data_IF_586405643663
#
_entry.id   IF_586405643663
#
_cell.length_a   1.000
_cell.length_b   1.000
_cell.length_c   1.000
_cell.angle_alpha   90.00
_cell.angle_beta   90.00
_cell.angle_gamma   90.00
#
_symmetry.space_group_name_H-M   'P 1'
#
loop_
_entity.id
_entity.type
_entity.pdbx_description
1 polymer ?
#
# COMPACT_ATOMS: atom_id res chain seq x y z
N UNK A 1 7.53 5.15 -20.07
CA UNK A 1 7.96 3.84 -19.96
C UNK A 1 8.68 2.97 -21.05
N UNK A 2 9.78 2.47 -21.36
CA UNK A 2 9.83 1.45 -22.06
C UNK A 2 8.47 0.33 -21.60
N UNK A 3 7.60 0.59 -22.24
CA UNK A 3 6.40 -0.37 -22.14
C UNK A 3 7.22 -1.81 -22.65
N UNK A 4 7.55 -2.58 -21.57
CA UNK A 4 7.65 -4.46 -21.68
C UNK A 4 7.21 -4.58 -23.17
N UNK A 5 8.11 -5.04 -24.00
CA UNK A 5 8.18 -5.46 -25.14
C UNK A 5 7.27 -7.27 -25.60
N UNK A 6 6.43 -7.08 -26.72
CA UNK A 6 6.40 -8.80 -26.89
C UNK A 6 7.12 -9.88 -26.67
N UNK A 7 8.31 -9.30 -26.99
CA UNK A 7 9.26 -10.48 -27.15
C UNK A 7 10.34 -10.70 -25.56
N UNK A 8 9.94 -9.87 -24.90
CA UNK A 8 10.60 -9.88 -23.43
C UNK A 8 9.20 -10.93 -22.62
N UNK A 9 7.99 -10.03 -22.66
CA UNK A 9 7.30 -11.17 -22.17
C UNK A 9 7.44 -12.76 -22.84
N UNK A 10 7.64 -12.77 -24.17
CA UNK A 10 7.75 -14.60 -24.76
C UNK A 10 8.76 -14.80 -24.02
N UNK A 11 10.43 -14.52 -23.76
CA UNK A 11 11.49 -14.45 -23.54
C UNK A 11 11.26 -15.40 -22.17
N UNK A 12 9.98 -14.72 -21.15
CA UNK A 12 10.62 -14.75 -19.76
C UNK A 12 9.51 -15.85 -19.69
N UNK A 13 8.49 -16.51 -20.57
CA UNK A 13 7.49 -17.20 -20.84
C UNK A 13 6.41 -17.41 -20.36
N UNK A 14 6.14 -15.97 -20.14
CA UNK A 14 4.87 -15.47 -19.82
C UNK A 14 3.47 -15.97 -20.42
N UNK A 15 3.18 -16.71 -21.80
CA UNK A 15 2.69 -17.20 -22.80
C UNK A 15 1.81 -18.44 -22.43
N UNK A 16 2.63 -19.60 -21.37
CA UNK A 16 2.67 -20.37 -21.19
C UNK A 16 1.58 -20.44 -20.05
N UNK A 17 0.14 -20.76 -20.53
CA UNK A 17 -1.22 -21.63 -19.19
C UNK A 17 -0.85 -22.92 -18.85
N UNK A 18 -1.84 -23.24 -17.87
CA UNK A 18 -2.16 -24.41 -17.03
C UNK A 18 -2.40 -25.45 -18.57
N UNK A 19 -2.66 -26.98 -17.88
CA UNK A 19 -3.11 -27.52 -18.93
C UNK A 19 -4.73 -27.69 -19.54
N UNK A 20 -5.12 -28.02 -20.51
CA UNK A 20 -6.51 -27.54 -21.22
C UNK A 20 -7.74 -28.60 -19.97
N UNK A 21 -7.26 -29.33 -19.14
CA UNK A 21 -7.99 -30.23 -18.03
C UNK A 21 -8.41 -29.22 -16.99
N UNK A 22 -7.16 -27.89 -16.69
CA UNK A 22 -7.42 -27.49 -15.55
C UNK A 22 -7.76 -26.02 -15.45
N UNK A 23 -8.94 -25.21 -16.54
CA UNK A 23 -9.24 -24.06 -17.25
C UNK A 23 -9.92 -23.77 -16.81
N UNK A 24 -10.54 -22.20 -16.50
CA UNK A 24 -11.63 -21.49 -16.08
C UNK A 24 -12.15 -20.77 -17.64
N UNK A 25 -13.56 -21.12 -17.33
CA UNK A 25 -14.02 -21.11 -18.91
C UNK A 25 -14.32 -19.44 -18.79
N UNK A 26 -14.36 -18.99 -17.95
CA UNK A 26 -13.97 -17.47 -17.91
C UNK A 26 -13.36 -16.80 -18.46
N UNK A 27 -11.82 -17.05 -18.68
CA UNK A 27 -10.43 -17.12 -19.39
C UNK A 27 -10.66 -17.63 -20.84
N UNK A 28 -11.50 -17.77 -21.07
CA UNK A 28 -11.30 -18.08 -22.87
C UNK A 28 -11.15 -16.80 -23.25
N UNK A 29 -11.58 -15.46 -23.51
CA UNK A 29 -11.19 -14.26 -23.82
C UNK A 29 -9.40 -13.86 -23.92
N UNK A 30 -8.92 -14.29 -22.86
CA UNK A 30 -7.52 -13.95 -22.65
C UNK A 30 -6.39 -15.21 -23.48
N UNK A 31 -7.53 -16.43 -23.92
CA UNK A 31 -6.63 -17.51 -24.05
C UNK A 31 -6.39 -17.59 -25.48
N UNK A 32 -5.30 -17.37 -26.39
CA UNK A 32 -5.00 -17.54 -27.64
C UNK A 32 -5.70 -18.59 -28.16
N UNK A 33 -4.95 -19.69 -28.03
CA UNK A 33 -4.80 -20.96 -28.39
C UNK A 33 -4.21 -22.02 -27.52
N UNK A 34 -4.61 -23.58 -27.93
CA UNK A 34 -4.22 -24.48 -27.44
C UNK A 34 -3.28 -25.52 -27.61
N UNK A 35 -1.57 -25.47 -27.68
CA UNK A 35 -0.47 -26.41 -28.54
C UNK A 35 -0.09 -27.78 -27.38
N UNK A 36 -0.40 -28.38 -27.57
CA UNK A 36 0.15 -29.89 -26.86
C UNK A 36 -0.16 -29.97 -25.36
N UNK A 37 -1.70 -29.84 -25.32
CA UNK A 37 -2.53 -29.49 -24.44
C UNK A 37 -1.86 -28.74 -23.34
N UNK A 38 -1.30 -27.44 -23.54
CA UNK A 38 -1.60 -26.61 -22.64
C UNK A 38 -1.85 -25.67 -23.44
N UNK A 39 -2.46 -24.39 -22.53
CA UNK A 39 -3.15 -23.69 -23.20
C UNK A 39 -1.96 -21.96 -23.27
N UNK A 40 -2.22 -21.35 -24.35
CA UNK A 40 -1.26 -20.19 -24.93
C UNK A 40 -2.14 -19.25 -24.38
N UNK A 41 -1.94 -17.94 -23.72
CA UNK A 41 -2.22 -16.71 -23.25
C UNK A 41 -1.97 -16.10 -24.29
N UNK A 42 -2.91 -14.74 -24.98
CA UNK A 42 -2.77 -14.00 -25.79
C UNK A 42 -1.89 -12.74 -25.24
N UNK A 43 -0.15 -12.82 -25.51
CA UNK A 43 0.78 -11.28 -24.82
C UNK A 43 0.21 -9.84 -25.50
N UNK A 44 -0.57 -10.06 -26.45
CA UNK A 44 -1.06 -8.79 -26.60
C UNK A 44 -1.55 -7.94 -25.67
N UNK A 45 -3.19 -9.03 -25.61
CA UNK A 45 -3.84 -8.50 -24.38
C UNK A 45 -2.86 -8.71 -22.71
N UNK A 46 -2.14 -9.59 -22.90
CA UNK A 46 -1.28 -9.02 -21.40
C UNK A 46 -0.77 -7.80 -21.20
N UNK A 47 0.57 -7.37 -22.63
CA UNK A 47 0.91 -6.14 -22.61
C UNK A 47 0.15 -5.02 -22.48
N UNK A 48 -1.25 -4.66 -23.23
CA UNK A 48 -1.92 -3.96 -23.37
C UNK A 48 -2.84 -3.41 -21.64
N UNK A 49 -2.97 -5.05 -20.75
CA UNK A 49 -3.57 -4.86 -19.61
C UNK A 49 -2.38 -4.72 -18.31
N UNK A 50 -1.26 -5.06 -18.80
CA UNK A 50 -0.17 -4.82 -17.83
C UNK A 50 -0.07 -3.40 -17.78
N UNK A 51 0.30 -2.27 -19.14
CA UNK A 51 0.16 -1.07 -18.61
C UNK A 51 -1.11 -0.27 -19.04
N UNK A 52 -2.14 -0.82 -18.94
CA UNK A 52 -3.33 0.03 -17.57
C UNK A 52 -3.19 0.12 -16.65
N UNK A 53 -2.85 -1.86 -15.66
CA UNK A 53 -2.44 -2.13 -14.13
C UNK A 53 -1.31 -0.99 -13.58
N UNK A 54 -0.11 -0.56 -14.66
CA UNK A 54 0.61 0.03 -14.26
C UNK A 54 0.24 1.43 -14.30
N UNK A 55 -0.27 1.54 -14.90
CA UNK A 55 -0.94 3.07 -15.07
C UNK A 55 -2.01 3.72 -13.43
N UNK A 56 -2.57 2.62 -13.43
CA UNK A 56 -3.75 2.77 -12.12
C UNK A 56 -2.52 2.52 -11.02
N UNK A 57 -1.98 1.79 -10.57
CA UNK A 57 -0.64 1.98 -9.74
C UNK A 57 0.21 2.77 -9.22
N UNK A 58 0.63 3.53 -10.84
CA UNK A 58 2.03 4.75 -10.53
C UNK A 58 0.69 5.91 -10.32
N UNK A 59 -0.57 5.85 -10.27
CA UNK A 59 -1.19 6.77 -9.86
C UNK A 59 -1.85 6.90 -8.42
N UNK A 60 -2.40 5.51 -8.43
CA UNK A 60 -3.02 5.36 -6.84
C UNK A 60 -1.40 5.41 -6.05
N UNK A 61 -0.55 5.76 -6.42
CA UNK A 61 0.97 5.67 -5.35
C UNK A 61 0.81 7.10 -5.31
N UNK A 62 0.86 8.07 -6.72
CA UNK A 62 0.57 9.37 -6.55
C UNK A 62 -0.04 10.08 -5.44
N UNK A 63 -0.97 9.20 -5.71
CA UNK A 63 -2.10 10.02 -4.35
C UNK A 63 -1.72 9.81 -2.94
N UNK A 64 -0.53 9.23 -2.67
CA UNK A 64 -0.07 8.82 -0.99
C UNK A 64 -0.47 7.46 -0.55
N UNK A 65 -1.50 6.86 -2.05
CA UNK A 65 -2.13 5.06 -1.18
C UNK A 65 -0.77 4.00 -1.20
N UNK A 66 -0.72 3.44 -0.46
CA UNK A 66 0.34 2.26 -0.36
C UNK A 66 -0.16 0.16 -1.13
N UNK A 67 0.76 -0.63 -1.83
CA UNK A 67 0.05 -1.19 -2.46
C UNK A 67 1.06 -2.47 -1.58
N UNK A 68 -0.20 -3.50 -1.20
CA UNK A 68 0.06 -4.78 -0.17
C UNK A 68 0.37 -5.62 -1.64
N UNK A 69 1.34 -6.51 -1.96
CA UNK A 69 2.06 -7.56 -2.48
C UNK A 69 1.23 -8.78 -2.11
N UNK A 70 1.01 -9.83 -2.75
CA UNK A 70 0.26 -11.09 -2.38
C UNK A 70 1.23 -12.19 -3.07
N UNK A 71 1.75 -13.07 -2.76
CA UNK A 71 1.82 -14.22 -3.24
C UNK A 71 2.58 -15.24 -2.59
N UNK A 72 2.07 -16.68 -1.88
CA UNK A 72 2.97 -17.27 -1.36
C UNK A 72 3.30 -18.35 -2.47
N UNK A 73 3.32 -18.05 -3.81
CA UNK A 73 4.16 -19.31 -4.44
C UNK A 73 5.95 -19.31 -4.31
N UNK A 74 6.31 -20.22 -4.60
CA UNK A 74 7.94 -20.02 -3.66
C UNK A 74 8.55 -19.27 -4.88
N UNK A 75 7.83 -19.31 -6.07
CA UNK A 75 8.32 -18.91 -7.74
C UNK A 75 8.05 -17.24 -7.30
N UNK A 76 7.10 -16.78 -6.96
CA UNK A 76 6.93 -15.26 -6.44
C UNK A 76 7.57 -14.71 -5.51
N UNK A 77 7.94 -15.53 -4.39
CA UNK A 77 8.37 -14.57 -3.19
C UNK A 77 9.87 -13.87 -3.21
N UNK A 78 10.70 -14.37 -3.73
CA UNK A 78 11.84 -13.95 -3.89
C UNK A 78 11.81 -12.57 -4.93
N UNK A 79 10.77 -12.28 -5.67
CA UNK A 79 10.50 -11.47 -6.83
C UNK A 79 10.02 -10.44 -5.96
N UNK A 80 8.88 -10.65 -5.12
CA UNK A 80 8.19 -9.65 -4.39
C UNK A 80 8.64 -8.96 -3.25
N UNK A 81 9.55 -10.05 -2.51
CA UNK A 81 10.40 -9.20 -1.53
C UNK A 81 11.40 -8.42 -1.97
N UNK A 82 12.51 -8.63 -2.89
CA UNK A 82 12.98 -7.87 -3.58
C UNK A 82 12.60 -6.75 -4.56
N UNK A 83 11.20 -6.71 -4.85
CA UNK A 83 10.50 -5.66 -5.54
C UNK A 83 9.93 -4.55 -3.62
N UNK A 84 9.58 -5.12 -2.87
CA UNK A 84 8.68 -4.50 -1.82
C UNK A 84 10.00 -3.35 -1.10
N UNK A 85 11.21 -4.40 -1.04
CA UNK A 85 12.61 -3.44 -0.17
C UNK A 85 13.18 -2.44 -1.26
N UNK A 86 12.87 -2.52 -2.36
CA UNK A 86 13.17 -1.04 -3.96
C UNK A 86 12.23 -0.30 -3.04
N UNK A 87 11.01 -0.73 -3.28
CA UNK A 87 9.93 0.49 -3.13
C UNK A 87 9.15 0.53 -1.90
N UNK A 88 9.64 0.31 -0.43
CA UNK A 88 8.69 0.41 0.51
C UNK A 88 7.74 -0.33 0.47
N UNK A 89 7.01 -0.80 -0.54
CA UNK A 89 5.61 -1.11 -0.38
C UNK A 89 5.43 -2.41 0.51
N UNK A 90 4.74 -2.94 0.56
CA UNK A 90 4.51 -3.60 1.84
C UNK A 90 4.06 -5.08 1.20
N UNK A 91 3.95 -6.47 1.85
CA UNK A 91 4.34 -7.53 1.06
C UNK A 91 3.58 -8.88 2.33
N UNK A 92 3.05 -9.67 1.67
CA UNK A 92 2.94 -11.13 2.02
C UNK A 92 3.40 -12.36 1.54
N UNK A 93 3.82 -12.91 2.22
CA UNK A 93 5.02 -14.25 0.61
C UNK A 93 5.04 -15.31 1.74
N UNK A 94 4.62 -15.50 2.38
CA UNK A 94 4.44 -16.71 3.56
C UNK A 94 3.29 -17.32 3.39
N UNK A 95 2.38 -17.03 3.88
CA UNK A 95 1.06 -17.40 4.30
C UNK A 95 -0.64 -16.20 4.53
N UNK A 96 -1.45 -16.41 3.61
CA UNK A 96 -2.35 -15.27 4.60
C UNK A 96 -3.27 -16.20 5.19
N UNK A 97 -3.41 -15.03 6.37
CA UNK A 97 -4.16 -15.74 7.67
C UNK A 97 -5.27 -14.94 7.06
N UNK A 98 -6.82 -15.66 7.32
CA UNK A 98 -8.07 -15.24 7.19
C UNK A 98 -8.18 -14.19 8.23
N UNK A 99 -8.67 -12.66 7.85
CA UNK A 99 -9.23 -11.57 8.65
C UNK A 99 -7.62 -10.97 8.46
N UNK A 100 -6.75 -11.07 7.94
CA UNK A 100 -5.44 -10.10 7.44
C UNK A 100 -6.31 -8.61 7.22
N UNK A 101 -7.24 -8.04 6.73
CA UNK A 101 -7.74 -6.88 5.96
C UNK A 101 -8.93 -6.71 6.31
N UNK A 102 -9.87 -7.73 6.43
CA UNK A 102 -11.66 -7.68 7.12
C UNK A 102 -11.23 -7.45 8.93
N UNK A 103 -10.45 -8.01 9.43
CA UNK A 103 -10.10 -8.01 11.24
C UNK A 103 -8.83 -7.37 11.41
N UNK A 104 -8.25 -6.10 10.41
CA UNK A 104 -7.18 -5.41 10.75
C UNK A 104 -6.68 -4.95 12.02
N UNK A 105 -7.69 -4.40 13.00
CA UNK A 105 -7.29 -4.37 14.92
C UNK A 105 -6.39 -5.64 15.21
N UNK A 106 -7.14 -6.38 15.08
CA UNK A 106 -6.66 -8.13 15.44
C UNK A 106 -5.18 -8.10 15.16
N UNK A 107 -4.73 -7.74 13.41
CA UNK A 107 -3.73 -8.12 13.39
C UNK A 107 -2.74 -7.08 13.78
N UNK A 108 -3.17 -5.50 13.39
CA UNK A 108 -2.44 -4.62 14.17
C UNK A 108 -1.70 -4.84 15.42
N UNK A 109 -2.58 -5.99 16.76
CA UNK A 109 -2.02 -6.14 17.74
C UNK A 109 -0.89 -7.41 17.70
N UNK A 110 -1.34 -8.35 16.40
CA UNK A 110 -0.06 -9.07 16.39
C UNK A 110 1.23 -8.91 16.06
N UNK A 111 0.92 -7.12 14.93
CA UNK A 111 2.39 -6.67 14.35
C UNK A 111 3.01 -5.72 15.65
N UNK A 112 2.30 -5.22 16.45
CA UNK A 112 2.74 -4.18 17.55
C UNK A 112 3.77 -5.52 18.60
N UNK A 113 2.89 -6.73 18.72
CA UNK A 113 3.79 -8.13 19.60
C UNK A 113 4.51 -8.26 18.49
N UNK A 114 5.05 -8.18 17.38
CA UNK A 114 6.33 -8.36 16.78
C UNK A 114 7.36 -7.57 17.14
N UNK A 115 6.99 -6.06 16.49
CA UNK A 115 7.92 -4.75 17.55
C UNK A 115 8.42 -5.43 18.85
N UNK A 116 7.60 -5.62 19.24
CA UNK A 116 8.13 -5.44 21.34
C UNK A 116 9.06 -6.70 21.37
N UNK A 117 8.92 -7.88 20.57
CA UNK A 117 9.47 -8.90 20.78
C UNK A 117 11.01 -8.86 19.84
N UNK A 118 10.98 -7.89 18.57
CA UNK A 118 12.31 -7.68 17.75
C UNK A 118 12.67 -6.80 19.16
N UNK A 119 12.26 -5.63 19.78
CA UNK A 119 12.91 -4.74 20.74
C UNK A 119 13.59 -5.32 22.02
N UNK A 120 13.18 -6.74 22.14
CA UNK A 120 13.27 -7.54 23.39
C UNK A 120 14.30 -8.40 22.95
N UNK A 121 14.85 -9.13 21.68
CA UNK A 121 15.73 -9.52 20.84
C UNK A 121 17.12 -8.70 20.72
N UNK A 122 16.94 -7.40 20.77
CA UNK A 122 17.89 -6.30 20.55
C UNK A 122 18.49 -5.74 21.80
N UNK A 123 17.40 -5.57 22.91
CA UNK A 123 18.37 -5.43 23.99
C UNK A 123 19.15 -6.06 24.62
N UNK A 124 19.00 -7.97 24.26
CA UNK A 124 19.02 -8.97 25.05
C UNK A 124 18.59 -9.64 25.91
N UNK A 125 17.56 -9.67 25.99
CA UNK A 125 16.41 -9.44 27.45
C UNK A 125 16.08 -11.17 27.54
N UNK A 126 16.04 -11.71 26.24
CA UNK A 126 15.81 -13.59 26.24
C UNK A 126 16.99 -13.70 26.62
N UNK A 127 18.38 -13.36 26.83
CA UNK A 127 19.51 -14.42 27.44
C UNK A 127 19.32 -14.03 29.35
N UNK A 128 18.78 -12.78 29.83
CA UNK A 128 18.29 -12.85 31.22
C UNK A 128 17.11 -13.50 31.40
N UNK A 129 16.28 -14.01 30.67
CA UNK A 129 15.15 -15.06 30.80
C UNK A 129 15.20 -16.41 31.14
N UNK A 130 14.57 -17.15 31.54
CA UNK A 130 14.33 -18.51 31.71
C UNK A 130 14.61 -19.28 30.84
N UNK A 131 15.09 -20.15 30.02
CA UNK A 131 15.83 -20.83 29.31
C UNK A 131 15.12 -21.68 27.82
N UNK A 132 13.42 -21.78 28.95
CA UNK A 132 12.07 -22.29 28.16
C UNK A 132 11.54 -21.21 28.11
N UNK A 133 11.36 -19.70 28.50
CA UNK A 133 10.62 -18.71 28.45
C UNK A 133 11.43 -17.91 27.25
N UNK A 134 12.47 -17.61 27.25
CA UNK A 134 13.01 -16.96 26.12
C UNK A 134 13.42 -18.39 24.49
N UNK A 135 12.68 -19.44 24.90
CA UNK A 135 12.56 -20.22 23.76
C UNK A 135 11.00 -19.89 22.85
N UNK A 136 10.38 -19.65 23.85
CA UNK A 136 8.92 -19.45 23.50
C UNK A 136 8.86 -18.15 23.16
N UNK A 137 9.58 -17.18 23.81
CA UNK A 137 9.40 -15.62 22.62
C UNK A 137 10.41 -15.81 21.03
N UNK A 138 11.32 -16.98 21.39
CA UNK A 138 12.19 -17.27 19.79
C UNK A 138 10.95 -17.97 19.17
N UNK A 139 10.45 -18.46 19.44
CA UNK A 139 9.36 -19.51 18.64
C UNK A 139 8.43 -18.42 18.15
N UNK A 140 7.75 -17.68 19.24
CA UNK A 140 6.48 -16.71 18.54
C UNK A 140 7.14 -15.73 17.58
N UNK A 141 8.65 -15.10 17.86
CA UNK A 141 9.26 -14.18 17.29
C UNK A 141 9.52 -14.93 15.72
N UNK A 142 10.14 -15.87 15.36
CA UNK A 142 10.41 -16.73 14.55
C UNK A 142 9.16 -16.40 13.22
N UNK A 143 8.07 -17.34 13.96
CA UNK A 143 6.15 -17.39 13.44
C UNK A 143 6.01 -16.03 13.19
N UNK A 144 6.47 -15.03 13.82
CA UNK A 144 5.31 -13.93 13.13
C UNK A 144 6.33 -12.96 12.46
N UNK A 145 7.73 -12.82 12.23
CA UNK A 145 8.70 -12.73 11.52
C UNK A 145 8.50 -13.45 10.15
N UNK A 146 8.05 -14.76 10.28
CA UNK A 146 8.17 -15.88 8.96
C UNK A 146 6.65 -14.82 8.05
N UNK A 147 5.64 -14.60 8.51
CA UNK A 147 4.18 -14.32 8.32
C UNK A 147 3.88 -12.56 7.93
N UNK A 148 4.87 -11.94 9.19
CA UNK A 148 4.28 -10.55 8.99
C UNK A 148 5.49 -9.57 8.56
N UNK A 149 6.67 -10.07 8.26
CA UNK A 149 7.80 -8.86 8.31
C UNK A 149 7.49 -7.61 7.17
N UNK A 150 6.86 -8.33 6.06
CA UNK A 150 6.30 -7.52 4.87
C UNK A 150 5.28 -6.52 5.47
N UNK A 151 4.68 -6.41 6.62
CA UNK A 151 3.27 -5.65 6.79
C UNK A 151 3.96 -5.08 8.58
N UNK A 152 4.85 -5.41 8.69
CA UNK A 152 5.22 -4.71 10.08
C UNK A 152 4.92 -3.12 10.24
N UNK A 153 5.20 -1.84 9.70
CA UNK A 153 5.46 -1.21 9.44
C UNK A 153 3.48 -0.06 8.44
N UNK A 154 2.58 -1.25 8.30
CA UNK A 154 1.64 -0.97 8.10
C UNK A 154 1.01 -0.38 9.16
N UNK A 155 0.56 0.69 9.17
CA UNK A 155 -0.60 1.58 10.19
C UNK A 155 -2.04 1.33 9.71
N UNK A 156 -2.84 1.32 8.20
CA UNK A 156 -3.95 1.26 7.82
C UNK A 156 -3.88 0.47 6.78
N UNK A 157 -5.19 0.32 6.44
CA UNK A 157 -5.26 -0.96 5.24
C UNK A 157 -4.82 -0.27 3.97
N UNK A 158 -4.31 -0.98 3.04
CA UNK A 158 -3.64 -0.89 1.64
C UNK A 158 -4.61 -0.09 0.57
N UNK A 159 -4.11 0.77 -0.02
CA UNK A 159 -5.28 1.15 -0.81
C UNK A 159 -5.24 0.64 -2.37
N UNK A 160 -4.64 -0.32 -2.71
CA UNK A 160 -4.79 -2.06 -3.91
C UNK A 160 -4.07 -2.92 -3.24
N UNK A 161 -4.74 -3.69 -3.61
CA UNK A 161 -3.74 -5.37 -3.70
C UNK A 161 -2.70 -5.88 -4.95
N UNK A 162 -1.34 -6.83 -5.02
CA UNK A 162 -0.95 -6.99 -6.02
C UNK A 162 -1.42 -8.51 -5.96
N UNK A 163 -1.84 -9.07 -6.47
CA UNK A 163 -1.73 -10.69 -6.18
C UNK A 163 -1.23 -11.82 -6.85
N UNK A 164 -0.08 -12.59 -6.99
CA UNK A 164 -0.17 -13.15 -7.44
C UNK A 164 -0.43 -14.85 -7.41
N UNK A 165 -1.35 -15.36 -8.69
CA UNK A 165 -2.03 -16.94 -8.26
C UNK A 165 -3.45 -16.18 -7.18
N UNK A 166 -4.56 -15.84 -7.72
CA UNK A 166 -6.07 -15.88 -7.25
C UNK A 166 -6.40 -16.86 -6.93
N UNK A 167 -6.09 -18.43 -6.94
CA UNK A 167 -6.49 -19.55 -6.93
C UNK A 167 -5.91 -19.99 -5.28
N UNK A 168 -4.53 -19.52 -4.99
CA UNK A 168 -3.99 -19.94 -4.18
C UNK A 168 -4.29 -18.88 -2.70
N UNK A 169 -4.59 -17.63 -3.38
CA UNK A 169 -4.51 -16.33 -2.71
C UNK A 169 -6.04 -16.12 -2.39
N UNK A 170 -7.01 -16.96 -2.96
CA UNK A 170 -7.95 -16.56 -2.68
C UNK A 170 -9.01 -15.77 -1.24
N UNK A 171 -8.09 -16.38 -0.40
CA UNK A 171 -8.70 -15.57 0.83
C UNK A 171 -8.40 -14.09 1.09
N UNK A 172 -7.28 -14.09 0.29
CA UNK A 172 -7.05 -12.51 -0.16
C UNK A 172 -7.97 -11.41 -0.53
N UNK A 173 -7.95 -12.08 -1.98
CA UNK A 173 -9.13 -11.75 -3.17
C UNK A 173 -10.40 -11.62 -2.26
N UNK A 174 -10.80 -12.23 -1.47
CA UNK A 174 -12.26 -12.48 -1.08
C UNK A 174 -12.27 -11.18 -0.22
N UNK A 175 -11.29 -11.09 0.63
CA UNK A 175 -11.26 -9.93 1.72
C UNK A 175 -10.98 -8.81 1.31
N UNK A 176 -9.86 -8.68 0.04
CA UNK A 176 -10.21 -7.17 -0.77
C UNK A 176 -11.57 -6.67 -1.21
N UNK A 177 -12.32 -8.03 -2.10
CA UNK A 177 -13.58 -7.46 -2.76
C UNK A 177 -14.65 -7.31 -1.41
N UNK A 178 -14.46 -7.44 -0.40
CA UNK A 178 -15.78 -7.27 0.21
C UNK A 178 -15.42 -6.04 1.50
N UNK A 179 -13.80 -5.38 1.16
CA UNK A 179 -13.40 -4.01 1.98
C UNK A 179 -13.67 -3.03 0.31
N UNK A 180 -13.91 -3.81 -0.94
CA UNK A 180 -13.92 -2.62 -2.05
C UNK A 180 -12.33 -1.94 -2.19
N UNK A 181 -11.40 -2.94 -2.04
CA UNK A 181 -10.15 -2.31 -1.82
C UNK A 181 -9.75 -3.05 -3.41
N UNK A 182 -9.34 -2.15 -4.55
CA UNK A 182 -8.93 -2.73 -5.85
C UNK A 182 -7.85 -3.65 -5.95
N UNK A 183 -8.41 -4.61 -6.70
CA UNK A 183 -7.52 -5.69 -7.09
C UNK A 183 -6.80 -5.66 -8.30
N UNK A 184 -5.28 -5.79 -8.30
CA UNK A 184 -4.49 -6.02 -10.04
C UNK A 184 -3.82 -7.59 -9.60
N UNK A 185 -4.09 -8.34 -10.49
CA UNK A 185 -3.37 -9.51 -10.39
C UNK A 185 -3.02 -9.99 -11.88
N UNK A 186 -1.92 -11.08 -11.54
CA UNK A 186 -1.66 -11.99 -12.66
C UNK A 186 -2.24 -13.43 -12.53
N UNK A 187 -3.43 -13.92 -13.71
CA UNK A 187 -3.83 -14.80 -13.98
C UNK A 187 -3.55 -15.52 -14.39
N UNK A 188 -3.64 -16.67 -14.40
CA UNK A 188 -3.36 -17.71 -15.56
C UNK A 188 -4.78 -18.41 -15.40
N UNK A 189 -5.17 -18.98 -16.95
CA UNK A 189 -5.80 -19.72 -17.31
C UNK A 189 -7.12 -20.66 -16.62
N UNK A 190 -6.39 -20.84 -14.96
CA UNK A 190 -7.13 -22.02 -14.40
C UNK A 190 -8.07 -21.00 -13.10
N UNK A 191 -7.73 -19.64 -12.92
CA UNK A 191 -8.35 -18.83 -12.10
C UNK A 191 -9.12 -17.86 -12.90
N UNK A 192 -10.47 -17.22 -11.94
CA UNK A 192 -11.72 -16.80 -12.37
C UNK A 192 -11.39 -15.13 -12.50
N UNK A 193 -11.03 -14.25 -13.59
CA UNK A 193 -11.07 -13.00 -13.98
C UNK A 193 -12.16 -11.73 -13.31
N UNK A 194 -12.93 -12.41 -13.31
CA UNK A 194 -14.29 -11.90 -12.46
C UNK A 194 -14.25 -10.90 -11.27
N UNK A 195 -13.16 -11.89 -10.54
CA UNK A 195 -13.28 -11.50 -9.54
C UNK A 195 -11.79 -10.42 -9.00
N UNK A 196 -11.48 -9.69 -10.26
CA UNK A 196 -10.44 -8.91 -10.00
C UNK A 196 -10.57 -7.63 -10.91
N UNK A 197 -10.59 -6.42 -10.53
CA UNK A 197 -10.67 -5.42 -11.40
C UNK A 197 -9.87 -5.01 -12.16
N UNK A 198 -8.22 -5.02 -11.93
CA UNK A 198 -7.24 -5.09 -13.03
C UNK A 198 -6.56 -6.25 -13.17
N UNK A 199 -6.86 -7.17 -14.46
CA UNK A 199 -6.95 -8.59 -14.83
C UNK A 199 -5.59 -8.50 -15.75
N UNK A 200 -4.10 -8.98 -15.30
CA UNK A 200 -3.12 -9.35 -16.08
C UNK A 200 -2.59 -10.34 -16.00
N UNK A 201 -3.32 -11.26 -17.70
CA UNK A 201 -3.13 -12.28 -18.03
C UNK A 201 -1.83 -12.81 -17.99
N UNK A 202 -1.16 -13.74 -17.51
CA UNK A 202 0.05 -14.18 -17.78
C UNK A 202 0.17 -15.73 -16.78
N UNK A 203 1.63 -15.81 -17.10
CA UNK A 203 1.56 -17.37 -16.36
C UNK A 203 2.44 -16.92 -15.02
N UNK A 204 1.88 -17.67 -14.18
CA UNK A 204 2.11 -17.25 -12.35
C UNK A 204 3.02 -18.18 -11.50
N UNK A 205 3.70 -19.50 -12.38
CA UNK A 205 4.14 -21.07 -11.87
C UNK A 205 5.70 -20.49 -12.78
N UNK A 206 5.93 -19.69 -13.50
CA UNK A 206 7.30 -20.20 -14.08
C UNK A 206 7.69 -18.25 -12.91
N UNK A 207 9.22 -18.59 -12.74
CA UNK A 207 10.18 -17.25 -11.74
C UNK A 207 10.36 -16.33 -13.16
N UNK A 208 10.77 -16.33 -13.82
CA UNK A 208 10.89 -15.67 -14.90
C UNK A 208 9.86 -14.64 -15.67
N UNK A 209 8.82 -14.73 -15.49
CA UNK A 209 7.18 -14.44 -15.62
C UNK A 209 6.71 -13.60 -14.16
N UNK A 210 6.94 -14.22 -13.34
CA UNK A 210 6.93 -13.66 -11.84
C UNK A 210 7.65 -12.02 -12.18
N UNK A 211 8.38 -12.46 -12.22
CA UNK A 211 9.98 -11.51 -11.88
C UNK A 211 9.92 -10.43 -12.84
N UNK A 212 9.31 -10.72 -14.08
CA UNK A 212 9.20 -9.81 -15.15
C UNK A 212 8.06 -9.07 -14.68
N UNK A 213 7.28 -9.08 -14.33
CA UNK A 213 5.81 -8.85 -13.72
C UNK A 213 5.99 -7.59 -13.02
N UNK A 214 6.50 -8.31 -11.75
CA UNK A 214 6.54 -7.33 -10.47
C UNK A 214 7.51 -6.21 -10.05
N UNK A 215 8.67 -6.47 -11.27
CA UNK A 215 9.72 -5.50 -11.71
C UNK A 215 8.80 -4.78 -12.31
N UNK A 216 8.44 -4.76 -13.56
CA UNK A 216 7.68 -3.36 -14.21
C UNK A 216 6.53 -2.48 -13.28
N UNK A 217 5.86 -3.78 -12.79
CA UNK A 217 5.17 -2.88 -11.91
C UNK A 217 5.62 -2.15 -10.65
N UNK A 218 6.64 -2.93 -9.90
CA UNK A 218 7.76 -1.97 -9.41
C UNK A 218 7.98 -0.64 -9.82
N UNK A 219 8.27 -0.38 -11.30
CA UNK A 219 8.99 0.77 -11.69
C UNK A 219 8.06 1.71 -11.70
N UNK A 220 6.99 1.18 -11.72
CA UNK A 220 5.46 2.24 -12.31
C UNK A 220 5.27 2.39 -10.96
N UNK A 221 5.40 1.81 -9.85
CA UNK A 221 4.89 2.53 -8.69
C UNK A 221 6.47 3.49 -7.71
N UNK A 222 7.65 2.79 -8.11
CA UNK A 222 8.94 4.02 -8.08
C UNK A 222 8.26 5.47 -8.39
N UNK A 223 8.07 4.93 -9.71
CA UNK A 223 7.71 6.68 -10.56
C UNK A 223 6.54 7.46 -9.73
N UNK A 224 5.51 6.77 -9.55
CA UNK A 224 4.45 7.39 -9.05
C UNK A 224 5.00 7.62 -7.67
N UNK A 225 5.76 7.08 -6.49
CA UNK A 225 6.63 7.75 -5.71
C UNK A 225 7.13 9.36 -5.51
N UNK A 226 7.93 9.42 -7.25
CA UNK A 226 8.48 10.11 -6.95
C UNK A 226 7.76 11.97 -7.91
N UNK A 227 6.68 11.16 -8.34
CA UNK A 227 5.50 11.93 -8.60
C UNK A 227 4.68 12.58 -7.08
N UNK A 228 4.56 11.92 -6.20
CA UNK A 228 4.36 12.55 -5.07
C UNK A 228 4.86 13.03 -4.46
N UNK A 229 6.50 12.93 -4.17
CA UNK A 229 7.59 13.64 -3.65
C UNK A 229 7.83 15.21 -4.18
N UNK A 230 7.28 15.23 -5.64
CA UNK A 230 7.73 16.43 -6.38
C UNK A 230 6.36 17.38 -6.07
N UNK A 231 5.23 16.55 -6.00
CA UNK A 231 4.14 17.48 -5.42
C UNK A 231 3.87 17.95 -4.16
N UNK A 232 4.48 16.84 -3.12
CA UNK A 232 4.57 17.43 -1.99
C UNK A 232 6.19 18.63 -1.34
N UNK A 233 6.41 18.92 -2.42
CA UNK A 233 7.94 19.68 -2.39
C UNK A 233 6.76 20.65 -2.97
N UNK A 234 6.20 21.01 -3.94
CA UNK A 234 5.57 21.97 -4.62
C UNK A 234 4.68 22.74 -3.82
N UNK A 235 3.60 22.12 -3.10
CA UNK A 235 2.92 22.53 -2.07
C UNK A 235 3.73 23.20 -1.17
N UNK A 236 4.79 22.65 -0.62
CA UNK A 236 5.46 23.46 0.76
C UNK A 236 5.77 24.87 -0.11
N UNK A 237 6.26 24.74 -0.99
CA UNK A 237 7.20 25.58 -1.69
C UNK A 237 6.17 26.67 -1.70
N UNK A 238 4.88 26.69 -2.19
CA UNK A 238 3.69 27.73 -2.41
C UNK A 238 3.29 27.85 -1.33
N UNK A 239 3.39 27.52 0.15
CA UNK A 239 2.72 27.13 1.28
C UNK A 239 3.87 28.59 1.95
N UNK A 240 5.36 28.24 2.17
CA UNK A 240 6.58 28.67 1.63
C UNK A 240 6.71 30.32 1.48
N UNK A 241 5.62 30.32 0.17
CA UNK A 241 5.34 31.63 -0.64
C UNK A 241 4.54 32.66 0.05
N UNK A 242 3.25 31.47 0.10
CA UNK A 242 1.88 32.44 0.99
C UNK A 242 2.46 32.98 2.36
N UNK A 243 2.85 32.29 3.02
CA UNK A 243 3.52 32.39 4.66
C UNK A 243 4.41 33.86 4.18
N UNK A 244 5.68 33.59 3.51
CA UNK A 244 6.23 34.87 3.05
C UNK A 244 5.43 36.28 2.35
N UNK A 245 4.68 35.94 2.04
CA UNK A 245 3.62 37.38 1.32
C UNK A 245 2.38 38.17 2.34
N UNK A 246 2.04 36.91 3.49
CA UNK A 246 1.32 37.02 4.33
C UNK A 246 2.15 38.16 5.86
N UNK A 247 3.16 37.58 5.73
CA UNK A 247 4.65 38.28 6.61
C UNK A 247 5.23 39.65 5.99
N UNK A 248 5.22 40.06 4.84
CA UNK A 248 5.11 40.71 4.40
C UNK A 248 4.03 42.15 4.00
N UNK A 249 2.53 41.33 4.16
CA UNK A 249 1.72 42.29 3.71
C UNK A 249 1.47 42.75 5.07
N UNK A 250 1.75 41.86 6.38
CA UNK A 250 1.51 41.86 8.11
C UNK A 250 2.57 43.52 8.64
N UNK A 251 3.44 43.31 7.22
CA UNK A 251 4.65 43.96 8.01
C UNK A 251 4.40 45.53 6.98
N UNK A 252 3.50 45.65 6.13
CA UNK A 252 3.52 46.46 5.35
C UNK A 252 2.26 47.43 6.08
N UNK A 253 1.16 46.43 6.56
CA UNK A 253 0.04 46.90 7.19
C UNK A 253 0.60 47.65 8.75
N UNK A 254 1.37 46.89 9.31
CA UNK A 254 1.93 47.85 10.13
C UNK A 254 2.75 48.57 10.76
N UNK A 255 3.62 49.10 8.97
CA UNK A 255 4.28 50.30 8.93
C UNK A 255 2.94 51.39 8.32
N UNK A 256 2.27 51.11 7.71
CA UNK A 256 0.68 51.97 7.58
C UNK A 256 0.24 52.28 8.22
N UNK A 257 0.14 51.95 9.95
CA UNK A 257 -0.22 53.03 10.69
C UNK A 257 0.27 54.18 10.94
N UNK A 258 -0.28 54.91 10.92
CA UNK A 258 -0.09 56.38 11.56
C UNK A 258 0.62 56.69 12.66
N UNK A 259 1.51 56.94 13.03
CA UNK A 259 1.95 57.54 14.07
C UNK A 259 1.40 58.75 14.52
N UNK A 260 -0.44 58.71 15.20
CA UNK A 260 -1.03 59.63 15.60
C UNK A 260 -0.41 60.36 17.01
N UNK A 261 0.94 61.10 17.22
CA UNK A 261 0.74 62.03 18.38
C UNK A 261 0.87 61.73 19.79
N UNK A 262 2.29 62.04 20.26
CA UNK A 262 2.36 62.68 21.47
C UNK A 262 1.24 63.37 21.97
N UNK A 263 0.46 63.32 22.91
CA UNK A 263 -0.29 64.44 23.71
C UNK A 263 -0.73 64.41 24.99
N UNK A 264 -0.09 65.06 25.78
CA UNK A 264 -0.15 64.56 27.33
C UNK A 264 -1.28 64.09 28.08
N UNK A 265 -1.33 63.81 29.28
CA UNK A 265 -2.13 64.03 30.12
C UNK A 265 -3.25 62.88 30.80
N UNK A 266 -2.92 62.45 31.88
CA UNK A 266 -3.48 61.41 32.83
C UNK A 266 -5.00 60.88 32.74
N UNK A 267 -5.31 59.30 32.98
CA UNK A 267 -5.98 59.38 34.11
C UNK A 267 -6.02 57.54 34.38
N UNK A 268 -4.96 57.46 35.14
CA UNK A 268 -5.42 56.31 36.32
C UNK A 268 -6.61 55.95 36.47
N UNK A 269 -7.93 54.75 36.29
CA UNK A 269 -8.52 54.03 36.53
C UNK A 269 -9.40 53.28 36.00
N UNK A 270 -9.65 51.98 36.30
CA UNK A 270 -10.99 51.13 36.68
C UNK A 270 -10.15 49.89 35.94
N UNK A 271 -9.69 48.73 37.14
CA UNK A 271 -9.74 47.88 36.87
C UNK A 271 -11.48 47.01 37.25
N UNK A 272 -12.23 46.49 37.23
CA UNK A 272 -13.19 45.46 37.69
C UNK A 272 -14.52 45.88 36.84
N UNK A 273 -14.57 45.21 35.65
CA UNK A 273 -16.01 44.38 35.27
C UNK A 273 -16.23 43.91 33.96
N UNK A 274 -15.79 42.51 33.84
CA UNK A 274 -16.81 41.37 33.15
C UNK A 274 -16.62 39.90 33.80
N UNK A 275 -16.67 40.02 34.68
CA UNK A 275 -17.04 38.77 35.03
C UNK A 275 -18.93 38.26 35.28
N UNK A 276 -19.25 37.82 34.99
CA UNK A 276 -20.54 37.32 35.06
C UNK A 276 -22.11 38.16 34.75
N UNK A 277 -22.51 37.08 33.25
CA UNK A 277 -23.75 37.15 32.94
C UNK A 277 -24.11 36.31 31.53
N UNK A 278 -24.07 35.57 31.80
CA UNK A 278 -25.25 34.04 30.85
C UNK A 278 -25.18 33.03 30.89
N UNK A 279 -25.59 32.69 32.33
CA UNK A 279 -26.05 30.74 32.25
C UNK A 279 -27.28 30.72 32.90
N UNK A 280 -28.43 30.75 32.07
CA UNK A 280 -30.31 30.15 32.74
C UNK A 280 -30.63 29.85 31.57
N UNK A 281 -30.85 28.73 30.93
CA UNK A 281 -32.75 28.28 30.33
C UNK A 281 -32.01 27.02 29.56
N UNK A 282 -32.33 26.31 31.04
CA UNK A 282 -33.50 24.47 30.36
C UNK A 282 -34.85 25.24 31.19
N UNK A 283 -35.75 23.98 30.49
CA UNK A 283 -36.26 23.18 31.20
C UNK A 283 -36.72 21.61 30.77
N UNK A 284 -37.00 20.61 31.38
CA UNK A 284 -37.03 19.41 31.33
C UNK A 284 -38.58 18.74 30.59
N UNK A 285 -38.48 17.77 29.81
CA UNK A 285 -38.95 16.50 30.14
C UNK A 285 -40.49 16.42 29.96
N UNK A 286 -40.82 15.13 29.40
CA UNK A 286 -40.34 13.89 30.45
C UNK A 286 -40.18 13.11 29.38
#
# INVERSE_FOLDING_TARGET
>A
MPAVTLRQLLEAGVHFGHQTSRWNPQMRPYIFTARNGIHIIDLKQTQERLDEACAFLRQLVADGEKVLFVGTKKQAQDAIEEACGRSGQYYVTHRWMGGMLTNFPVIQRRLRRLLDLRAMQEKGDFERMGTKEANVHRDDLDRLEANFAGMVNMKRVPGALFVIDCKKERLAVSEANKLGIPIVAIVDTNCDPNEIQHVIPGNDDAIRACKLIVNTVTEAIVEGQQLLGERELREQEELAARERQEREAAERAAAAVPAASDGDGTAEVALEEFAGASAAAAPDAP
#
